data_IF_963630705445
#
_entry.id   IF_963630705445
#
_cell.length_a   1.000
_cell.length_b   1.000
_cell.length_c   1.000
_cell.angle_alpha   90.00
_cell.angle_beta   90.00
_cell.angle_gamma   90.00
#
_symmetry.space_group_name_H-M   'P 1'
#
loop_
_entity.id
_entity.type
_entity.pdbx_description
1 polymer ?
#
# COMPACT_ATOMS: atom_id res chain seq x y z
N UNK A 1 6.27 -24.64 -0.53
CA UNK A 1 6.91 -23.13 -0.93
C UNK A 1 7.89 -23.54 0.26
N UNK A 2 9.48 -23.06 0.02
CA UNK A 2 10.70 -23.03 0.74
C UNK A 2 10.68 -21.53 0.61
N UNK A 3 11.18 -21.19 2.38
CA UNK A 3 11.68 -19.82 2.21
C UNK A 3 13.29 -19.81 2.64
N UNK A 4 13.61 -19.23 1.23
CA UNK A 4 15.00 -18.63 2.06
C UNK A 4 15.61 -17.39 2.26
N UNK A 5 16.49 -17.46 3.06
CA UNK A 5 16.86 -15.76 3.89
C UNK A 5 17.91 -15.42 3.25
N UNK A 6 18.18 -14.35 2.79
CA UNK A 6 20.21 -14.30 2.58
C UNK A 6 20.55 -12.91 3.37
N UNK A 7 21.15 -13.36 4.56
CA UNK A 7 21.85 -12.29 5.13
C UNK A 7 22.95 -12.16 5.41
N UNK A 8 23.64 -10.58 5.13
CA UNK A 8 25.12 -10.25 5.01
C UNK A 8 25.05 -8.69 5.26
N UNK A 9 26.45 -8.62 5.59
CA UNK A 9 26.81 -6.95 5.58
C UNK A 9 26.73 -6.60 4.29
N UNK A 10 26.36 -5.06 4.50
CA UNK A 10 27.05 -3.92 3.18
C UNK A 10 27.79 -4.59 2.29
N UNK A 11 27.87 -4.67 0.79
CA UNK A 11 28.69 -5.37 0.37
C UNK A 11 29.36 -6.74 0.11
N UNK A 12 27.94 -7.69 0.69
CA UNK A 12 28.44 -8.92 0.99
C UNK A 12 27.96 -10.12 0.06
N UNK A 13 27.57 -9.09 -1.76
CA UNK A 13 27.16 -9.93 -2.35
C UNK A 13 25.83 -10.57 -2.62
N UNK A 14 24.98 -10.17 -1.39
CA UNK A 14 23.83 -10.15 -1.62
C UNK A 14 22.80 -9.64 -2.75
N UNK A 15 22.95 -8.74 -3.71
CA UNK A 15 22.14 -8.27 -4.60
C UNK A 15 22.55 -8.97 -5.63
N UNK A 16 23.86 -9.85 -6.00
CA UNK A 16 24.39 -10.97 -6.85
C UNK A 16 23.25 -12.15 -6.59
N UNK A 17 23.25 -13.12 -5.50
CA UNK A 17 22.69 -13.93 -5.50
C UNK A 17 21.15 -13.71 -5.40
N UNK A 18 20.49 -12.63 -5.01
CA UNK A 18 18.99 -12.21 -5.83
C UNK A 18 19.31 -12.13 -6.87
N UNK A 19 19.85 -11.20 -8.01
CA UNK A 19 19.34 -11.37 -9.19
C UNK A 19 20.12 -12.94 -10.17
N UNK A 20 21.03 -13.83 -9.51
CA UNK A 20 21.17 -15.02 -10.29
C UNK A 20 19.97 -15.96 -9.41
N UNK A 21 19.01 -15.90 -9.01
CA UNK A 21 18.15 -16.57 -8.25
C UNK A 21 16.69 -16.26 -9.68
N UNK A 22 16.55 -15.02 -8.97
CA UNK A 22 15.65 -14.18 -9.83
C UNK A 22 16.04 -14.73 -11.69
N UNK A 23 17.34 -14.84 -12.32
CA UNK A 23 16.95 -15.07 -13.47
C UNK A 23 17.26 -16.52 -13.73
N UNK A 24 17.15 -17.47 -12.67
CA UNK A 24 16.71 -18.48 -12.82
C UNK A 24 15.92 -19.17 -12.35
N UNK A 25 14.71 -18.66 -12.47
CA UNK A 25 13.58 -18.31 -11.77
C UNK A 25 12.60 -18.20 -13.23
N UNK A 26 13.20 -17.44 -14.34
CA UNK A 26 12.44 -16.32 -15.23
C UNK A 26 11.46 -17.65 -16.09
N UNK A 27 11.47 -18.57 -15.56
CA UNK A 27 10.65 -19.15 -16.67
C UNK A 27 8.98 -19.61 -15.88
N UNK A 28 9.43 -18.95 -14.89
CA UNK A 28 8.04 -19.28 -14.10
C UNK A 28 7.85 -18.53 -13.78
N UNK A 29 8.21 -16.78 -14.40
CA UNK A 29 7.30 -15.70 -14.51
C UNK A 29 7.92 -15.18 -13.00
N UNK A 30 8.75 -15.09 -12.29
CA UNK A 30 9.49 -14.41 -11.34
C UNK A 30 8.67 -13.13 -11.03
N UNK A 31 8.51 -13.07 -9.79
CA UNK A 31 8.44 -11.51 -9.37
C UNK A 31 9.70 -10.93 -8.40
N UNK A 32 10.29 -9.78 -8.44
CA UNK A 32 11.22 -9.29 -7.69
C UNK A 32 10.47 -8.17 -6.92
N UNK A 33 10.70 -7.77 -5.82
CA UNK A 33 9.77 -7.01 -5.38
C UNK A 33 11.15 -6.05 -4.34
N UNK A 34 11.64 -4.79 -4.96
CA UNK A 34 12.19 -3.29 -4.03
C UNK A 34 11.20 -2.68 -3.81
N UNK A 35 11.87 -1.86 -2.84
CA UNK A 35 11.91 -0.84 -2.15
C UNK A 35 11.03 0.83 -2.84
N UNK A 36 12.03 0.85 -3.99
CA UNK A 36 11.65 2.11 -4.45
C UNK A 36 11.46 1.92 -6.58
N UNK A 37 10.89 2.61 -7.00
CA UNK A 37 11.03 2.80 -8.21
C UNK A 37 12.24 3.05 -8.95
N UNK A 38 13.06 3.84 -8.22
CA UNK A 38 14.39 3.80 -8.64
C UNK A 38 15.44 2.88 -9.06
N UNK A 39 14.83 2.00 -7.49
CA UNK A 39 15.55 0.50 -7.64
C UNK A 39 15.57 -0.77 -8.93
N UNK A 40 13.96 -0.11 -9.25
CA UNK A 40 12.99 -0.89 -10.06
C UNK A 40 13.88 -1.03 -11.02
N UNK A 41 14.13 0.47 -11.76
CA UNK A 41 15.18 0.90 -13.09
C UNK A 41 16.31 0.54 -12.84
N UNK A 42 17.18 0.44 -11.67
CA UNK A 42 18.65 0.02 -11.66
C UNK A 42 18.68 -1.58 -11.97
N UNK A 43 17.74 -2.19 -11.38
CA UNK A 43 17.87 -3.79 -11.49
C UNK A 43 17.33 -4.15 -12.88
N UNK A 44 16.53 -3.34 -13.12
CA UNK A 44 16.30 -3.44 -14.70
C UNK A 44 17.32 -3.75 -15.35
N UNK A 45 18.10 -2.53 -15.39
CA UNK A 45 19.30 -2.25 -15.97
C UNK A 45 20.34 -3.25 -15.81
N UNK A 46 20.27 -3.72 -14.60
CA UNK A 46 21.08 -4.58 -14.51
C UNK A 46 21.67 -6.24 -14.86
N UNK A 47 19.81 -6.50 -15.07
CA UNK A 47 19.53 -7.37 -15.27
C UNK A 47 19.68 -7.26 -17.08
N UNK A 48 19.08 -6.63 -17.72
CA UNK A 48 19.45 -6.30 -19.20
C UNK A 48 20.77 -6.19 -19.32
N UNK A 49 21.28 -6.01 -18.97
CA UNK A 49 22.85 -5.50 -18.56
C UNK A 49 23.70 -7.03 -18.82
N UNK A 50 23.46 -7.63 -18.46
CA UNK A 50 23.41 -8.72 -17.75
C UNK A 50 23.13 -10.34 -19.30
N UNK A 51 21.87 -10.29 -19.11
CA UNK A 51 21.51 -11.45 -20.64
C UNK A 51 20.82 -10.28 -21.70
N UNK A 52 20.78 -9.20 -21.75
CA UNK A 52 20.78 -8.50 -23.22
C UNK A 52 19.11 -7.86 -22.83
N UNK A 53 18.10 -9.06 -22.57
CA UNK A 53 17.17 -8.92 -22.09
C UNK A 53 16.12 -9.70 -21.24
N UNK A 54 15.38 -9.34 -20.52
CA UNK A 54 14.70 -10.28 -19.64
C UNK A 54 13.04 -9.93 -20.06
N UNK A 55 12.27 -11.59 -20.25
CA UNK A 55 10.61 -11.37 -20.52
C UNK A 55 10.38 -12.47 -19.96
N UNK A 56 9.21 -11.96 -19.33
CA UNK A 56 8.73 -13.07 -18.57
C UNK A 56 8.89 -13.68 -16.48
N UNK A 57 8.90 -11.78 -16.52
CA UNK A 57 9.70 -11.32 -15.18
C UNK A 57 9.37 -10.70 -15.03
N UNK A 58 8.86 -9.77 -13.52
CA UNK A 58 8.65 -8.39 -13.36
C UNK A 58 9.72 -8.32 -11.89
N UNK A 59 10.18 -6.52 -12.46
CA UNK A 59 10.77 -6.06 -11.13
C UNK A 59 9.99 -5.09 -10.65
N UNK A 60 9.67 -4.75 -9.45
CA UNK A 60 8.33 -3.61 -8.70
C UNK A 60 8.07 -3.65 -7.38
N UNK A 61 7.82 -2.46 -6.69
CA UNK A 61 7.23 -2.48 -5.77
C UNK A 61 6.17 -3.01 -5.47
N UNK A 62 5.95 -2.38 -3.89
CA UNK A 62 4.86 -3.09 -3.17
C UNK A 62 3.38 -3.09 -4.17
N UNK A 63 3.09 -2.01 -4.26
CA UNK A 63 2.09 -1.26 -4.79
C UNK A 63 1.75 -2.13 -5.92
N UNK A 64 2.73 -1.96 -6.99
CA UNK A 64 2.38 -2.88 -8.44
C UNK A 64 2.23 -4.10 -7.72
N UNK A 65 2.72 -5.05 -6.91
CA UNK A 65 2.65 -6.48 -6.60
C UNK A 65 1.16 -6.49 -6.30
N UNK A 66 0.87 -5.02 -5.22
CA UNK A 66 -0.90 -5.32 -5.05
C UNK A 66 -1.64 -5.46 -6.10
N UNK A 67 -1.46 -4.66 -6.82
CA UNK A 67 -2.08 -4.57 -8.43
C UNK A 67 -2.24 -6.11 -8.99
N UNK A 68 -0.75 -6.67 -9.27
CA UNK A 68 -0.48 -8.07 -9.77
C UNK A 68 -1.13 -9.18 -9.13
N UNK A 69 -1.04 -8.94 -8.11
CA UNK A 69 -1.93 -10.07 -7.26
C UNK A 69 -3.84 -9.89 -7.40
N UNK A 70 -4.33 -8.58 -7.26
CA UNK A 70 -5.32 -8.53 -7.22
C UNK A 70 -5.91 -8.42 -8.99
N UNK A 71 -5.18 -8.54 -9.82
CA UNK A 71 -5.51 -8.90 -11.22
C UNK A 71 -5.63 -10.04 -11.12
N UNK A 72 -4.16 -11.44 -11.12
CA UNK A 72 -4.30 -12.57 -11.00
C UNK A 72 -6.11 -13.10 -10.08
N UNK A 73 -5.66 -12.73 -8.91
CA UNK A 73 -7.38 -13.04 -8.10
C UNK A 73 -8.03 -12.57 -7.86
N UNK A 74 -8.43 -11.60 -9.15
CA UNK A 74 -9.67 -11.01 -9.78
C UNK A 74 -10.39 -10.41 -8.63
N UNK A 75 -8.99 -9.83 -7.73
CA UNK A 75 -9.94 -8.96 -6.40
C UNK A 75 -10.78 -7.78 -6.72
N UNK A 76 -11.79 -7.46 -6.12
CA UNK A 76 -12.53 -6.63 -6.30
C UNK A 76 -11.54 -5.34 -6.48
N UNK A 77 -11.97 -4.17 -7.54
CA UNK A 77 -10.86 -3.07 -7.75
C UNK A 77 -12.14 -1.72 -8.09
N UNK A 78 -11.89 -1.49 -7.21
CA UNK A 78 -12.32 0.60 -7.34
C UNK A 78 -11.43 0.66 -7.82
N UNK A 79 -11.51 2.24 -9.01
CA UNK A 79 -10.69 2.53 -9.19
C UNK A 79 -10.03 3.45 -8.18
N UNK A 80 -8.88 3.83 -8.22
CA UNK A 80 -7.87 4.51 -7.46
C UNK A 80 -7.86 5.82 -7.18
N UNK A 81 -7.89 6.66 -5.67
CA UNK A 81 -7.45 7.62 -5.69
C UNK A 81 -6.09 8.36 -5.94
N UNK A 82 -6.16 9.65 -7.31
CA UNK A 82 -4.91 10.18 -6.90
C UNK A 82 -4.80 10.93 -5.91
N UNK A 83 -3.23 11.28 -5.64
CA UNK A 83 -2.87 12.24 -4.27
C UNK A 83 -3.78 13.25 -3.86
N UNK A 84 -4.18 13.97 -4.73
CA UNK A 84 -4.59 15.30 -5.00
C UNK A 84 -6.59 14.85 -4.72
N UNK A 85 -6.48 13.66 -5.58
CA UNK A 85 -7.79 13.28 -4.89
C UNK A 85 -8.11 12.90 -3.73
N UNK A 86 -7.19 12.12 -2.78
CA UNK A 86 -7.19 12.10 -1.42
C UNK A 86 -7.44 13.02 -0.65
N UNK A 87 -6.40 14.16 -0.42
CA UNK A 87 -6.29 15.47 -0.33
C UNK A 87 -7.74 16.38 0.07
N UNK A 88 -8.83 15.58 -1.35
CA UNK A 88 -9.78 16.57 -1.78
C UNK A 88 -10.48 15.66 -0.73
N UNK A 89 -10.57 14.24 -0.76
CA UNK A 89 -11.73 13.45 0.23
C UNK A 89 -11.12 13.98 2.17
N UNK A 90 -9.95 14.01 1.91
CA UNK A 90 -9.22 14.37 3.66
C UNK A 90 -10.39 15.80 3.89
N UNK A 91 -9.91 16.71 2.70
CA UNK A 91 -10.63 18.17 3.23
C UNK A 91 -12.46 17.94 3.11
N UNK A 92 -12.85 17.25 2.81
CA UNK A 92 -14.50 16.84 2.83
C UNK A 92 -14.67 16.16 3.97
N UNK A 93 -14.02 15.15 4.23
CA UNK A 93 -13.37 14.47 5.84
C UNK A 93 -13.62 15.70 6.89
N UNK A 94 -13.15 16.43 6.54
CA UNK A 94 -12.95 17.72 7.77
C UNK A 94 -14.32 18.21 7.98
N UNK A 95 -15.07 18.57 6.93
CA UNK A 95 -15.70 19.59 6.89
C UNK A 95 -17.09 18.67 7.33
N UNK A 96 -17.28 17.05 7.50
CA UNK A 96 -18.10 16.15 7.60
C UNK A 96 -17.99 15.41 8.68
N UNK A 97 -16.92 15.30 9.38
CA UNK A 97 -16.60 15.05 10.93
C UNK A 97 -17.19 16.36 12.21
N UNK A 98 -18.03 16.81 11.42
CA UNK A 98 -18.95 18.19 12.58
C UNK A 98 -18.04 18.84 13.38
N UNK A 99 -18.60 19.03 14.47
CA UNK A 99 -18.02 20.43 15.50
C UNK A 99 -16.56 19.83 16.19
N UNK A 100 -15.37 20.08 15.16
CA UNK A 100 -14.44 19.48 15.96
C UNK A 100 -14.02 20.71 17.23
N UNK A 101 -13.94 20.47 18.50
CA UNK A 101 -13.66 21.27 19.47
C UNK A 101 -12.29 21.84 19.84
N UNK A 102 -11.48 20.50 20.08
CA UNK A 102 -9.98 20.54 20.56
C UNK A 102 -8.98 20.81 19.29
N UNK A 103 -9.59 20.20 17.89
CA UNK A 103 -8.97 20.08 16.53
C UNK A 103 -9.43 21.38 15.66
N UNK A 104 -10.52 22.32 16.15
CA UNK A 104 -11.20 23.16 15.66
C UNK A 104 -10.28 24.95 15.13
N UNK A 105 -9.42 24.65 15.84
CA UNK A 105 -8.22 25.42 15.47
C UNK A 105 -7.65 24.99 13.89
N UNK A 106 -6.86 23.88 14.27
CA UNK A 106 -6.07 23.10 13.32
C UNK A 106 -6.58 22.90 12.25
N UNK A 107 -8.29 22.84 12.17
CA UNK A 107 -8.96 22.28 10.70
C UNK A 107 -9.14 23.41 9.86
N UNK A 108 -9.26 24.36 10.58
CA UNK A 108 -9.11 25.72 9.46
C UNK A 108 -7.76 26.12 8.83
N UNK A 109 -6.79 25.32 9.68
CA UNK A 109 -5.70 25.71 8.34
C UNK A 109 -5.20 25.05 7.21
N UNK A 110 -4.62 25.51 6.09
CA UNK A 110 -4.56 24.93 4.52
C UNK A 110 -3.94 23.72 4.87
N UNK A 111 -2.92 23.20 5.39
CA UNK A 111 -2.25 22.22 5.38
C UNK A 111 -2.81 21.04 6.22
N UNK A 112 -3.88 21.25 6.95
CA UNK A 112 -4.79 20.22 7.77
C UNK A 112 -5.34 19.46 7.02
N UNK A 113 -5.90 19.40 5.43
CA UNK A 113 -6.19 18.02 5.37
C UNK A 113 -5.26 17.31 4.52
N UNK A 114 -3.94 17.68 4.30
CA UNK A 114 -2.91 17.25 3.86
C UNK A 114 -2.19 15.83 5.00
N UNK A 115 -2.19 17.41 6.37
CA UNK A 115 -1.45 15.97 7.27
C UNK A 115 -2.73 14.83 7.69
N UNK A 116 -3.97 15.35 7.66
CA UNK A 116 -5.37 14.43 7.58
C UNK A 116 -4.91 13.03 6.65
N UNK A 117 -5.00 13.41 5.66
CA UNK A 117 -4.15 12.17 4.27
C UNK A 117 -2.70 11.48 4.52
N UNK A 118 -1.54 12.36 5.34
CA UNK A 118 -0.81 11.70 5.60
C UNK A 118 -1.02 10.62 6.92
N UNK A 119 -2.00 11.44 7.85
CA UNK A 119 -1.94 10.72 8.90
C UNK A 119 -2.93 9.05 8.90
N UNK A 120 -3.95 9.59 7.79
CA UNK A 120 -4.95 8.35 7.39
C UNK A 120 -4.34 7.38 6.62
N UNK A 121 -2.89 7.59 6.00
CA UNK A 121 -2.14 6.89 5.52
C UNK A 121 -0.96 5.86 5.97
N UNK A 122 -0.72 6.66 6.80
CA UNK A 122 -0.18 5.68 8.30
C UNK A 122 -0.83 5.28 9.24
N UNK A 123 -2.17 5.13 9.06
CA UNK A 123 -3.27 4.09 10.10
C UNK A 123 -3.58 3.16 9.22
N UNK A 124 -3.69 2.89 7.91
CA UNK A 124 -3.50 2.05 6.91
C UNK A 124 -2.77 1.21 6.77
N UNK A 125 -1.39 1.94 6.61
CA UNK A 125 -0.07 1.20 6.33
C UNK A 125 -0.17 0.22 7.75
N UNK A 126 -0.47 0.70 9.18
CA UNK A 126 0.13 -0.24 9.95
C UNK A 126 -1.50 -1.17 10.32
N UNK A 127 -2.22 -1.29 9.50
CA UNK A 127 -3.43 -2.37 9.30
C UNK A 127 -4.32 -1.79 10.35
N UNK A 128 -4.89 -0.60 10.95
CA UNK A 128 -5.74 0.37 11.98
C UNK A 128 -6.73 0.58 11.20
N UNK A 129 -7.97 -0.44 11.70
CA UNK A 129 -9.39 0.05 10.79
C UNK A 129 -9.58 1.15 11.52
N UNK A 130 -11.00 1.87 11.16
CA UNK A 130 -11.61 3.16 11.62
C UNK A 130 -12.52 2.65 13.34
N UNK A 131 -13.04 1.31 13.45
CA UNK A 131 -13.48 0.82 14.65
C UNK A 131 -12.58 0.74 15.57
N UNK A 132 -11.66 -0.23 15.15
CA UNK A 132 -10.08 -0.28 16.31
C UNK A 132 -9.45 0.92 16.78
N UNK A 133 -9.73 2.33 16.10
CA UNK A 133 -9.20 3.53 16.17
C UNK A 133 -10.16 4.39 17.61
N UNK A 134 -11.83 4.08 16.69
CA UNK A 134 -12.77 4.83 17.83
C UNK A 134 -12.78 3.74 19.00
N UNK A 135 -12.42 2.93 19.15
CA UNK A 135 -12.78 1.97 20.69
C UNK A 135 -11.29 2.49 20.91
N UNK A 136 -9.87 1.95 20.41
CA UNK A 136 -8.86 2.93 21.63
C UNK A 136 -8.92 4.32 21.77
N UNK A 137 -9.42 4.91 21.13
CA UNK A 137 -9.55 6.93 21.15
C UNK A 137 -10.42 6.98 22.57
N UNK A 138 -11.55 5.75 22.72
CA UNK A 138 -12.43 6.49 23.74
C UNK A 138 -11.65 6.15 25.41
N UNK A 139 -10.82 5.11 25.07
CA UNK A 139 -9.77 4.35 26.02
C UNK A 139 -8.72 5.71 26.82
N UNK A 140 -8.28 6.58 25.52
CA UNK A 140 -7.29 7.79 25.47
C UNK A 140 -7.62 9.03 26.20
N UNK A 141 -9.10 9.27 25.41
CA UNK A 141 -9.55 11.09 25.78
C UNK A 141 -9.61 11.50 24.41
N UNK A 142 -10.55 12.51 24.84
CA UNK A 142 -11.69 13.48 23.48
C UNK A 142 -10.95 13.96 22.41
N UNK A 143 -9.67 14.11 22.65
CA UNK A 143 -8.47 14.60 21.26
C UNK A 143 -8.64 13.18 20.19
N UNK A 144 -8.27 12.17 21.28
CA UNK A 144 -8.08 10.90 19.88
C UNK A 144 -9.20 10.40 19.58
N UNK A 145 -10.21 10.95 20.31
CA UNK A 145 -11.95 10.69 19.62
C UNK A 145 -12.35 11.78 18.48
N UNK A 146 -11.72 12.93 18.90
CA UNK A 146 -11.91 13.68 17.06
C UNK A 146 -10.66 13.14 16.02
N UNK A 147 -9.67 12.27 16.41
CA UNK A 147 -8.86 11.83 15.51
C UNK A 147 -9.76 10.56 14.91
N UNK A 148 -10.57 9.82 15.57
CA UNK A 148 -10.69 9.02 15.24
C UNK A 148 -12.28 9.35 14.33
N UNK A 149 -13.50 9.85 15.02
CA UNK A 149 -13.82 10.92 13.94
C UNK A 149 -13.50 11.26 12.50
N UNK A 150 -12.10 11.89 12.21
CA UNK A 150 -11.85 12.09 11.52
C UNK A 150 -11.56 11.43 10.34
N UNK A 151 -10.85 9.56 10.96
CA UNK A 151 -10.60 8.45 9.90
C UNK A 151 -11.91 8.31 9.53
N UNK A 152 -12.80 8.22 10.94
CA UNK A 152 -13.94 7.29 9.95
C UNK A 152 -14.81 8.09 9.22
N UNK A 153 -15.15 10.02 9.14
CA UNK A 153 -15.28 10.22 8.00
C UNK A 153 -14.60 10.41 6.45
N UNK A 154 -13.13 10.00 6.94
CA UNK A 154 -12.51 9.71 5.47
C UNK A 154 -12.47 9.02 4.80
N UNK A 155 -13.34 7.59 5.65
CA UNK A 155 -13.16 6.30 4.84
C UNK A 155 -14.66 6.39 4.61
N UNK A 156 -15.52 6.77 5.33
CA UNK A 156 -17.16 7.23 4.31
C UNK A 156 -16.88 7.75 3.04
N UNK A 157 -16.35 9.72 2.73
CA UNK A 157 -15.87 10.11 1.99
C UNK A 157 -15.63 8.79 0.76
N UNK A 158 -14.35 8.52 0.66
CA UNK A 158 -13.75 7.42 0.32
C UNK A 158 -14.90 6.45 -0.58
N UNK A 159 -15.61 5.70 0.28
CA UNK A 159 -16.48 4.60 -0.04
C UNK A 159 -18.18 4.75 -0.45
N UNK A 160 -18.15 6.14 -0.64
CA UNK A 160 -20.01 6.99 -0.90
C UNK A 160 -19.23 7.31 -2.57
N UNK A 161 -17.88 7.56 -2.68
CA UNK A 161 -17.65 7.73 -4.06
C UNK A 161 -17.37 6.79 -5.07
N UNK A 162 -17.38 5.53 -4.41
CA UNK A 162 -17.16 4.07 -5.18
C UNK A 162 -15.70 4.51 -5.50
N UNK A 163 -14.76 5.09 -4.49
CA UNK A 163 -13.17 4.40 -4.77
C UNK A 163 -12.54 3.80 -4.14
N UNK A 164 -10.73 3.15 -4.27
CA UNK A 164 -10.07 2.88 -3.14
C UNK A 164 -9.00 3.74 -2.96
N UNK A 165 -7.90 3.19 -2.55
CA UNK A 165 -6.83 3.70 -2.28
C UNK A 165 -6.01 2.50 -2.26
N UNK A 166 -4.25 2.68 -2.19
CA UNK A 166 -3.54 1.37 -2.49
C UNK A 166 -3.55 0.45 -1.21
N UNK A 167 -3.93 1.17 -0.15
CA UNK A 167 -4.33 0.07 0.86
C UNK A 167 -5.60 -0.61 1.17
N UNK A 168 -6.53 -0.26 0.66
CA UNK A 168 -8.19 -0.94 0.16
C UNK A 168 -7.87 -1.42 -1.09
N UNK A 169 -7.22 -1.56 -2.04
CA UNK A 169 -6.18 -2.80 -3.14
C UNK A 169 -5.41 -3.57 -2.56
N UNK A 170 -4.74 -3.20 -1.43
CA UNK A 170 -4.15 -4.15 -0.60
C UNK A 170 -4.37 -5.67 0.07
N UNK A 171 -5.43 -4.69 1.01
CA UNK A 171 -6.23 -5.26 1.74
C UNK A 171 -6.91 -6.24 1.00
N UNK A 172 -7.68 -5.80 0.15
CA UNK A 172 -8.57 -7.08 -0.92
C UNK A 172 -7.67 -8.48 -2.00
N UNK A 173 -6.12 -7.36 -2.25
CA UNK A 173 -5.23 -8.46 -2.87
C UNK A 173 -4.78 -9.29 -1.80
N UNK A 174 -4.91 -9.35 -0.75
CA UNK A 174 -4.20 -10.06 0.57
C UNK A 174 -5.64 -10.93 0.94
N UNK A 175 -6.69 -10.51 1.19
CA UNK A 175 -7.93 -11.20 1.24
C UNK A 175 -8.39 -12.71 0.26
N UNK A 176 -8.12 -11.86 -1.29
CA UNK A 176 -8.55 -12.91 -2.20
C UNK A 176 -7.13 -13.71 -2.56
N UNK A 177 -5.99 -13.25 -2.45
CA UNK A 177 -4.98 -14.31 -2.08
C UNK A 177 -5.19 -15.55 -1.34
N UNK A 178 -5.57 -14.86 -0.51
CA UNK A 178 -5.48 -16.22 0.92
C UNK A 178 -6.99 -16.81 0.72
N UNK A 179 -8.10 -16.49 0.24
CA UNK A 179 -9.13 -17.76 -0.42
C UNK A 179 -8.46 -18.57 -1.31
N UNK A 180 -8.02 -17.78 -2.61
CA UNK A 180 -7.47 -18.59 -3.55
C UNK A 180 -6.08 -18.39 -4.07
N UNK A 181 -5.00 -19.22 -3.37
CA UNK A 181 -3.40 -19.22 -3.24
C UNK A 181 -3.04 -19.55 -5.08
N UNK A 182 -4.40 -20.36 -5.29
CA UNK A 182 -3.64 -21.14 -6.44
C UNK A 182 -3.55 -20.29 -8.08
N UNK A 183 -4.64 -18.78 -7.80
CA UNK A 183 -4.78 -17.79 -8.96
C UNK A 183 -3.24 -17.19 -8.92
N UNK A 184 -2.64 -17.34 -8.21
CA UNK A 184 -1.50 -16.29 -8.60
C UNK A 184 -0.61 -17.04 -9.21
N UNK A 185 -0.74 -18.89 -9.21
CA UNK A 185 0.14 -19.89 -9.96
C UNK A 185 1.47 -20.12 -9.33
N UNK A 186 2.58 -20.56 -10.36
CA UNK A 186 3.83 -21.15 -9.47
C UNK A 186 4.67 -20.30 -9.74
N UNK A 187 4.24 -18.44 -9.62
CA UNK A 187 5.20 -17.69 -10.07
C UNK A 187 6.09 -17.31 -8.44
N UNK A 188 7.58 -17.52 -8.54
CA UNK A 188 7.97 -17.16 -7.58
C UNK A 188 7.99 -15.79 -6.53
#
# INVERSE_FOLDING_TARGET
MTLSLIVGPPNSGRTGRVIDGFLAAIPRDPVLVVPTLDDAERFETELTGRIGAVIGATVCTYDRLFSLVAQATEAPSAPLLSPIQRTRVAREAVARAGDLKLLAASSRRAGFASALDELVADLQAARVDPATLASRAGEAGPYELEVARLYEAYCEVRDELGRADAHTLAAAAIATLAERPDAWGARP
#
